data_IF_135070918549
#
_entry.id   IF_135070918549
#
_cell.length_a   1.000
_cell.length_b   1.000
_cell.length_c   1.000
_cell.angle_alpha   90.00
_cell.angle_beta   90.00
_cell.angle_gamma   90.00
#
_symmetry.space_group_name_H-M   'P 1'
#
loop_
_entity.id
_entity.type
_entity.pdbx_description
1 polymer ?
#
# COMPACT_ATOMS: atom_id res chain seq x y z
N UNK A 1 37.03 20.29 -9.44
CA UNK A 1 35.70 20.42 -8.48
C UNK A 1 34.94 19.73 -9.90
N UNK A 2 34.24 18.79 -9.24
CA UNK A 2 32.94 17.73 -10.33
C UNK A 2 31.54 18.78 -9.07
N UNK A 3 30.98 19.28 -10.52
CA UNK A 3 29.94 19.95 -10.72
C UNK A 3 28.60 19.05 -10.47
N UNK A 4 28.40 18.98 -9.20
CA UNK A 4 27.38 18.19 -8.47
C UNK A 4 25.83 18.71 -8.76
N UNK A 5 25.08 18.38 -10.45
CA UNK A 5 23.90 18.66 -10.71
C UNK A 5 22.70 18.39 -9.13
N UNK A 6 21.76 19.33 -9.46
CA UNK A 6 21.28 19.41 -8.40
C UNK A 6 19.82 17.82 -8.92
N UNK A 7 20.07 17.74 -10.04
CA UNK A 7 19.27 16.86 -10.27
C UNK A 7 19.93 15.09 -9.78
N UNK A 8 20.98 15.15 -10.24
CA UNK A 8 21.78 13.74 -8.85
C UNK A 8 21.47 13.77 -7.87
N UNK A 9 21.16 15.26 -6.66
CA UNK A 9 20.54 14.96 -5.64
C UNK A 9 19.52 14.77 -5.61
N UNK A 10 18.62 15.23 -5.77
CA UNK A 10 17.48 14.21 -6.28
C UNK A 10 16.94 13.13 -6.20
N UNK A 11 17.95 12.51 -7.30
CA UNK A 11 18.06 11.30 -7.59
C UNK A 11 18.71 10.33 -6.41
N UNK A 12 19.17 11.13 -5.81
CA UNK A 12 20.26 10.34 -4.42
C UNK A 12 18.89 10.23 -3.39
N UNK A 13 17.98 11.39 -3.20
CA UNK A 13 16.93 11.79 -2.07
C UNK A 13 15.24 10.46 -2.67
N UNK A 14 15.33 9.95 -3.54
CA UNK A 14 14.78 8.78 -4.27
C UNK A 14 15.09 7.41 -3.84
N UNK A 15 16.80 6.74 -3.82
CA UNK A 15 16.72 6.08 -3.68
C UNK A 15 16.24 4.95 -2.08
N UNK A 16 15.52 3.81 -2.23
CA UNK A 16 15.07 3.14 -1.92
C UNK A 16 16.37 2.34 -0.54
N UNK A 17 15.53 1.67 0.91
CA UNK A 17 16.88 1.21 1.61
C UNK A 17 17.75 0.21 0.90
N UNK A 18 17.70 -0.27 -0.14
CA UNK A 18 18.46 -1.89 -0.17
C UNK A 18 19.43 -0.99 -1.41
N UNK A 19 19.32 -0.07 -1.72
CA UNK A 19 20.25 1.07 -2.66
C UNK A 19 21.18 1.89 -1.51
N UNK A 20 20.60 2.43 -0.90
CA UNK A 20 21.56 3.25 0.32
C UNK A 20 22.44 2.45 1.08
N UNK A 21 22.49 1.76 0.89
CA UNK A 21 23.87 0.45 1.83
C UNK A 21 24.82 0.04 1.02
N UNK A 22 24.22 0.06 -0.70
CA UNK A 22 25.24 0.12 -1.80
C UNK A 22 25.93 1.08 -2.17
N UNK A 23 25.63 2.32 -1.67
CA UNK A 23 26.00 3.06 -1.87
C UNK A 23 26.93 3.77 -0.83
N UNK A 24 26.91 3.79 0.32
CA UNK A 24 28.01 4.14 1.02
C UNK A 24 27.69 5.12 1.81
N UNK A 25 26.18 5.68 1.82
CA UNK A 25 25.71 7.29 2.27
C UNK A 25 25.42 7.07 3.44
N UNK A 26 26.25 7.05 4.11
CA UNK A 26 25.55 6.81 5.92
C UNK A 26 24.62 7.83 6.23
N UNK A 27 25.59 8.87 5.94
CA UNK A 27 24.40 10.61 6.39
C UNK A 27 23.22 10.41 6.25
N UNK A 28 22.85 9.87 5.11
CA UNK A 28 21.26 10.09 5.21
C UNK A 28 19.85 9.29 5.94
N UNK A 29 20.80 8.21 7.12
CA UNK A 29 20.03 7.89 7.96
C UNK A 29 18.77 8.37 8.59
N UNK A 30 19.21 9.73 9.08
CA UNK A 30 17.79 10.73 9.84
C UNK A 30 16.46 10.27 9.42
N UNK A 31 16.57 10.36 7.84
CA UNK A 31 15.36 10.74 7.15
C UNK A 31 14.56 9.38 6.76
N UNK A 32 14.78 8.13 7.14
CA UNK A 32 14.75 7.01 6.66
C UNK A 32 14.30 6.10 7.98
N UNK A 33 12.94 5.29 7.70
CA UNK A 33 12.07 4.50 9.19
C UNK A 33 12.79 3.21 9.25
N UNK A 34 12.75 2.63 9.93
CA UNK A 34 12.81 0.48 9.88
C UNK A 34 11.49 0.13 9.12
N UNK A 35 11.32 -0.28 8.33
CA UNK A 35 9.64 -0.53 7.17
C UNK A 35 8.92 -1.35 8.09
N UNK A 36 9.44 -2.12 9.29
CA UNK A 36 8.29 -2.94 10.25
C UNK A 36 7.10 -2.31 11.53
N UNK A 37 7.93 -0.18 10.92
CA UNK A 37 7.04 0.79 11.71
C UNK A 37 5.72 0.89 11.00
N UNK A 38 5.68 0.13 9.85
CA UNK A 38 4.16 0.63 8.53
C UNK A 38 3.19 -0.26 9.49
N UNK A 39 3.37 -0.95 10.83
CA UNK A 39 2.19 -1.17 11.65
C UNK A 39 1.64 0.07 12.52
N UNK A 40 2.21 0.76 12.36
CA UNK A 40 1.66 2.14 13.29
C UNK A 40 0.55 3.02 12.41
N UNK A 41 0.78 2.86 11.13
CA UNK A 41 -0.53 3.96 10.27
C UNK A 41 -1.56 2.58 10.28
N UNK A 42 -1.46 1.79 10.52
CA UNK A 42 -2.96 0.85 10.08
C UNK A 42 -3.44 0.62 12.26
N UNK A 43 -2.53 0.53 13.17
CA UNK A 43 -2.68 0.98 14.57
C UNK A 43 -3.71 1.96 15.03
N UNK A 44 -3.22 3.26 14.57
CA UNK A 44 -3.69 4.86 14.71
C UNK A 44 -4.57 4.89 13.68
N UNK A 45 -4.69 4.21 12.75
CA UNK A 45 -6.07 4.43 11.28
C UNK A 45 -7.21 3.09 12.18
N UNK A 46 -6.90 1.87 13.30
CA UNK A 46 -8.08 1.03 13.67
C UNK A 46 -8.91 1.87 14.45
N UNK A 47 -8.17 2.66 15.66
CA UNK A 47 -7.98 3.60 16.95
C UNK A 47 -8.84 4.62 16.27
N UNK A 48 -8.75 5.93 15.15
CA UNK A 48 -9.26 6.73 14.51
C UNK A 48 -10.42 6.19 14.20
N UNK A 49 -10.61 4.83 13.84
CA UNK A 49 -12.09 4.43 13.31
C UNK A 49 -12.79 4.12 14.24
N UNK A 50 -12.21 3.44 15.39
CA UNK A 50 -13.31 2.86 16.73
C UNK A 50 -13.74 4.55 17.16
N UNK A 51 -12.82 5.75 17.12
CA UNK A 51 -13.10 6.79 17.64
C UNK A 51 -14.38 6.99 16.85
N UNK A 52 -14.19 7.25 15.16
CA UNK A 52 -15.11 7.97 14.80
C UNK A 52 -16.06 7.10 14.84
N UNK A 53 -16.31 5.79 14.72
CA UNK A 53 -17.88 5.00 15.03
C UNK A 53 -18.62 5.14 16.15
N UNK A 54 -17.60 5.30 17.30
CA UNK A 54 -18.63 5.66 18.50
C UNK A 54 -19.28 6.87 18.36
N UNK A 55 -18.35 7.84 17.92
CA UNK A 55 -19.08 9.74 18.10
C UNK A 55 -20.04 9.99 16.35
N UNK A 56 -20.22 9.09 15.59
CA UNK A 56 -21.26 9.43 14.13
C UNK A 56 -22.51 8.71 14.51
N UNK A 57 -23.13 9.67 14.87
CA UNK A 57 -24.77 9.13 15.32
C UNK A 57 -25.76 9.13 13.87
N UNK A 58 -25.07 9.57 13.12
CA UNK A 58 -25.87 10.19 11.78
C UNK A 58 -25.75 9.86 10.16
N UNK A 59 -24.81 8.65 10.20
CA UNK A 59 -24.39 7.87 8.88
C UNK A 59 -24.64 6.18 9.20
N UNK A 60 -24.45 5.92 7.94
CA UNK A 60 -24.74 4.45 7.64
C UNK A 60 -23.04 3.24 7.91
N UNK A 61 -23.33 2.70 9.05
CA UNK A 61 -21.91 1.94 9.42
C UNK A 61 -21.46 0.78 8.67
N UNK A 62 -21.63 0.12 7.89
CA UNK A 62 -21.65 -0.94 6.58
C UNK A 62 -20.41 -0.53 6.29
N UNK A 63 -19.84 0.56 5.54
CA UNK A 63 -18.48 0.79 4.71
C UNK A 63 -17.95 1.06 5.54
N UNK A 64 -17.63 2.10 6.94
CA UNK A 64 -16.72 2.53 8.08
C UNK A 64 -16.05 0.90 8.57
N UNK A 65 -17.59 0.30 8.95
CA UNK A 65 -17.07 -1.33 9.56
C UNK A 65 -16.31 -2.34 8.27
N UNK A 66 -16.88 -2.21 7.14
CA UNK A 66 -15.71 -2.96 6.15
C UNK A 66 -14.22 -2.44 6.34
N UNK A 67 -14.49 -1.30 6.24
CA UNK A 67 -12.89 -0.33 6.30
C UNK A 67 -12.38 -0.95 7.54
N UNK A 68 -12.87 -0.52 8.60
CA UNK A 68 -12.60 -0.73 9.95
C UNK A 68 -11.88 -2.56 10.22
N UNK A 69 -12.73 -3.40 9.13
CA UNK A 69 -12.03 -4.99 8.94
C UNK A 69 -10.94 -4.86 8.09
N UNK A 70 -10.88 -4.14 7.05
CA UNK A 70 -9.75 -3.77 6.47
C UNK A 70 -8.25 -3.06 6.72
N UNK A 71 -8.29 -2.32 7.70
CA UNK A 71 -7.28 -1.83 8.28
C UNK A 71 -6.68 -2.88 9.79
N UNK A 72 -7.71 -3.69 10.28
CA UNK A 72 -7.32 -4.49 11.37
C UNK A 72 -6.65 -5.78 10.30
N UNK A 73 -7.26 -6.24 9.45
CA UNK A 73 -6.76 -7.31 8.67
C UNK A 73 -5.36 -6.94 7.96
N UNK A 74 -4.96 -5.77 7.56
CA UNK A 74 -3.48 -5.32 7.18
C UNK A 74 -3.03 -5.06 8.15
N UNK A 75 -3.31 -4.46 9.21
CA UNK A 75 -2.55 -4.67 10.58
C UNK A 75 -2.11 -6.18 10.79
N UNK A 76 -2.71 -6.98 11.27
CA UNK A 76 -2.52 -8.19 11.38
C UNK A 76 -1.66 -8.49 10.35
N UNK A 77 -1.63 -8.83 9.20
CA UNK A 77 -0.77 -9.21 8.16
C UNK A 77 0.52 -8.84 8.52
N UNK A 78 0.39 -6.95 8.48
CA UNK A 78 1.75 -6.19 8.83
C UNK A 78 2.65 -6.22 10.38
N UNK A 79 1.66 -7.46 11.11
CA UNK A 79 2.76 -7.94 12.37
C UNK A 79 3.06 -9.19 12.31
N UNK A 80 2.33 -10.31 11.78
CA UNK A 80 2.55 -11.76 11.92
C UNK A 80 2.70 -12.59 10.31
N UNK A 81 2.16 -11.89 9.39
CA UNK A 81 2.08 -12.84 8.03
C UNK A 81 3.61 -12.12 7.61
N UNK A 82 3.98 -10.38 7.44
CA UNK A 82 4.82 -10.07 6.56
C UNK A 82 6.58 -9.78 7.27
N UNK A 83 7.28 -10.77 6.71
CA UNK A 83 8.78 -11.10 6.79
C UNK A 83 9.43 -9.90 6.48
N UNK A 84 9.27 -8.71 7.41
CA UNK A 84 10.18 -7.69 6.60
C UNK A 84 11.83 -7.96 7.52
N UNK A 85 12.62 -7.87 6.15
CA UNK A 85 14.13 -7.89 6.63
C UNK A 85 15.13 -7.11 7.03
N UNK A 86 15.83 -7.02 8.29
CA UNK A 86 15.89 -6.04 9.26
C UNK A 86 16.66 -4.26 8.57
N UNK A 87 16.76 -4.91 7.57
CA UNK A 87 18.04 -3.83 6.74
C UNK A 87 17.04 -2.95 6.01
N UNK A 88 15.44 -3.35 5.42
CA UNK A 88 14.62 -2.39 4.67
C UNK A 88 14.10 -1.78 5.38
N UNK A 89 14.01 -0.36 4.68
CA UNK A 89 13.95 1.36 5.53
C UNK A 89 13.01 1.95 4.20
N UNK A 90 12.43 2.66 4.83
CA UNK A 90 11.12 4.14 4.42
C UNK A 90 11.08 5.13 4.37
N UNK A 91 11.02 6.01 3.28
CA UNK A 91 11.61 7.73 3.84
C UNK A 91 10.78 8.17 4.58
N UNK A 92 10.77 9.53 5.46
CA UNK A 92 10.14 9.84 6.31
C UNK A 92 8.88 10.27 5.97
N UNK A 93 9.26 11.07 4.62
CA UNK A 93 7.97 11.69 3.88
C UNK A 93 6.42 10.90 3.06
N UNK A 94 7.15 9.17 3.26
CA UNK A 94 6.28 8.94 2.81
C UNK A 94 5.64 8.01 3.81
N UNK A 95 6.02 8.14 5.10
CA UNK A 95 5.83 7.59 6.12
C UNK A 95 4.50 8.58 6.71
N UNK A 96 5.14 9.95 6.69
CA UNK A 96 3.98 10.99 6.94
C UNK A 96 2.68 11.00 6.15
N UNK A 97 2.67 11.50 4.66
CA UNK A 97 1.69 10.79 4.22
C UNK A 97 1.12 9.60 4.25
N UNK A 98 1.35 8.45 4.47
CA UNK A 98 0.61 7.25 5.13
C UNK A 98 -0.27 7.74 5.98
N UNK A 99 0.20 8.67 7.04
CA UNK A 99 -0.71 8.99 8.29
C UNK A 99 -1.67 9.82 7.75
N UNK A 100 -1.39 10.99 6.75
CA UNK A 100 -2.63 12.09 6.51
C UNK A 100 -3.62 11.28 5.41
N UNK A 101 -2.68 10.48 4.46
CA UNK A 101 -3.85 9.21 4.25
C UNK A 101 -4.35 8.96 4.80
N UNK A 102 -4.56 8.03 5.66
CA UNK A 102 -5.28 7.18 6.54
C UNK A 102 -6.78 8.17 7.05
N UNK A 103 -5.94 9.00 7.40
CA UNK A 103 -7.31 9.89 8.27
C UNK A 103 -7.89 10.68 6.69
N UNK A 104 -7.58 11.05 5.83
CA UNK A 104 -8.36 11.34 4.56
C UNK A 104 -9.12 10.03 3.99
N UNK A 105 -8.86 8.91 4.33
CA UNK A 105 -9.99 7.51 3.73
C UNK A 105 -10.83 7.93 4.71
N UNK A 106 -11.11 8.30 6.20
CA UNK A 106 -11.49 7.97 7.41
C UNK A 106 -12.55 9.26 7.09
N UNK A 107 -11.70 10.48 6.71
CA UNK A 107 -13.26 11.28 6.20
C UNK A 107 -13.82 11.02 5.23
N UNK A 108 -13.62 10.52 3.74
CA UNK A 108 -14.20 10.04 2.83
C UNK A 108 -15.02 8.80 2.98
N UNK A 109 -15.26 8.06 4.00
CA UNK A 109 -15.71 6.48 4.17
C UNK A 109 -16.72 6.70 5.17
N UNK A 110 -16.29 7.82 6.49
CA UNK A 110 -17.51 8.03 7.33
C UNK A 110 -18.64 8.88 6.58
N UNK A 111 -18.47 9.33 5.06
CA UNK A 111 -19.84 10.64 4.72
C UNK A 111 -20.51 9.69 3.47
N UNK A 112 -20.30 8.70 3.69
CA UNK A 112 -21.09 7.83 2.78
C UNK A 112 -22.39 7.05 3.42
N UNK A 113 -23.39 7.30 3.05
CA UNK A 113 -24.96 7.03 3.75
C UNK A 113 -25.87 6.08 3.23
N UNK A 114 -25.46 5.60 2.31
CA UNK A 114 -25.98 4.22 1.69
C UNK A 114 -25.01 3.17 1.60
N UNK A 115 -25.13 2.16 1.31
CA UNK A 115 -24.08 1.39 0.64
C UNK A 115 -24.68 0.10 -0.13
N UNK A 116 -24.72 -0.52 -1.41
CA UNK A 116 -26.01 -1.39 -1.11
C UNK A 116 -24.75 -2.51 -0.78
N UNK A 117 -25.69 -3.74 -0.32
CA UNK A 117 -25.18 -4.91 0.20
C UNK A 117 -24.47 -5.84 -0.64
N UNK A 118 -24.37 -5.62 -2.18
CA UNK A 118 -24.22 -6.02 -3.11
C UNK A 118 -22.36 -5.70 -3.19
N UNK A 119 -22.49 -4.22 -2.52
CA UNK A 119 -21.27 -3.46 -3.00
C UNK A 119 -19.96 -3.97 -1.54
N UNK A 120 -21.21 -4.31 -0.23
CA UNK A 120 -20.56 -4.56 0.55
C UNK A 120 -19.67 -5.82 0.88
N UNK A 121 -20.33 -7.08 -0.06
CA UNK A 121 -20.13 -8.36 -0.14
C UNK A 121 -18.74 -8.24 -1.83
N UNK A 122 -18.95 -7.75 -2.42
CA UNK A 122 -17.91 -7.27 -3.47
C UNK A 122 -16.24 -6.52 -2.49
N UNK A 123 -16.70 -5.90 -1.53
CA UNK A 123 -15.94 -5.24 -0.71
C UNK A 123 -14.67 -6.14 -0.11
N UNK A 124 -15.52 -7.02 0.52
CA UNK A 124 -14.96 -8.22 1.51
C UNK A 124 -14.31 -9.18 0.57
N UNK A 125 -14.90 -9.57 -0.55
CA UNK A 125 -14.45 -10.36 -1.67
C UNK A 125 -12.93 -10.34 -2.00
N UNK A 126 -13.22 -9.04 -2.16
CA UNK A 126 -11.83 -8.40 -3.11
C UNK A 126 -10.72 -8.10 -1.36
N UNK A 127 -11.59 -7.99 -0.32
CA UNK A 127 -10.66 -8.04 0.44
C UNK A 127 -9.68 -9.43 1.07
N UNK A 128 -10.78 -10.70 0.87
CA UNK A 128 -9.99 -11.77 1.35
C UNK A 128 -9.28 -12.16 -0.04
N UNK A 129 -9.72 -11.77 -1.39
CA UNK A 129 -8.78 -12.19 -2.57
C UNK A 129 -7.35 -11.87 -2.35
N UNK A 130 -7.64 -10.36 -1.67
CA UNK A 130 -5.91 -9.77 -0.98
C UNK A 130 -5.32 -10.40 -0.03
N UNK A 131 -6.16 -10.80 0.91
CA UNK A 131 -5.09 -11.67 1.92
C UNK A 131 -4.33 -12.68 1.62
N UNK A 132 -5.58 -13.35 0.62
CA UNK A 132 -5.17 -14.38 -0.07
C UNK A 132 -3.48 -14.23 -1.02
N UNK A 133 -3.63 -13.52 -1.10
CA UNK A 133 -2.06 -12.55 -2.07
C UNK A 133 -1.49 -12.39 -1.08
N UNK A 134 -1.77 -11.28 0.09
CA UNK A 134 -0.71 -11.01 1.12
C UNK A 134 -0.06 -12.37 2.02
N UNK A 135 -0.70 -13.66 1.83
CA UNK A 135 -0.57 -14.69 2.24
C UNK A 135 0.58 -15.40 1.67
N UNK A 136 0.09 -16.19 0.19
CA UNK A 136 1.25 -16.52 -0.72
C UNK A 136 2.79 -15.71 -0.99
N UNK A 137 2.79 -14.36 -1.13
CA UNK A 137 4.25 -13.71 -0.75
C UNK A 137 4.80 -13.94 0.49
N UNK A 138 3.84 -13.90 1.20
CA UNK A 138 5.06 -14.14 2.56
C UNK A 138 5.29 -16.03 2.97
N UNK A 139 4.18 -17.08 2.35
CA UNK A 139 4.86 -18.15 2.28
C UNK A 139 6.32 -18.37 1.42
N UNK A 140 6.12 -17.44 0.60
CA UNK A 140 7.71 -17.77 -0.51
C UNK A 140 9.12 -17.12 0.45
N UNK A 141 9.87 -18.40 0.47
CA UNK A 141 10.82 -17.64 1.43
C UNK A 141 12.23 -17.09 0.81
N UNK A 142 11.96 -17.35 -0.29
CA UNK A 142 13.08 -16.96 -1.67
C UNK A 142 12.76 -15.17 -2.26
N UNK A 143 13.10 -14.50 -1.17
CA UNK A 143 12.49 -13.22 -1.59
C UNK A 143 13.42 -12.35 -2.81
N UNK A 144 14.24 -13.26 -3.48
CA UNK A 144 14.98 -12.51 -4.34
C UNK A 144 14.29 -13.81 -6.46
N UNK A 145 13.10 -14.52 -5.40
CA UNK A 145 12.71 -15.20 -6.66
C UNK A 145 10.75 -14.62 -6.58
N UNK A 146 9.61 -14.83 -7.42
CA UNK A 146 8.07 -14.58 -7.49
C UNK A 146 7.68 -16.00 -7.14
N UNK A 147 6.93 -15.89 -6.53
CA UNK A 147 5.54 -17.09 -6.05
C UNK A 147 5.24 -18.17 -7.32
N UNK A 148 5.92 -19.28 -7.43
CA UNK A 148 5.48 -19.73 -8.87
C UNK A 148 3.79 -20.70 -8.38
N UNK A 149 2.77 -19.40 -8.63
CA UNK A 149 1.32 -19.33 -8.34
C UNK A 149 0.69 -18.62 -9.03
N UNK A 150 -0.40 -18.98 -9.48
CA UNK A 150 -1.42 -17.54 -10.46
C UNK A 150 -1.46 -17.08 -9.06
N UNK A 151 -1.60 -15.56 -9.32
CA UNK A 151 -1.72 -14.46 -10.37
C UNK A 151 -0.22 -14.21 -10.53
N UNK A 152 0.75 -14.39 -9.56
CA UNK A 152 2.42 -14.17 -9.23
C UNK A 152 3.16 -15.34 -10.81
N UNK A 153 2.18 -16.15 -11.28
CA UNK A 153 3.34 -16.35 -12.38
C UNK A 153 3.16 -15.34 -13.98
N UNK A 154 2.27 -14.55 -13.57
CA UNK A 154 2.15 -13.37 -14.81
C UNK A 154 2.07 -11.69 -14.19
N UNK A 155 1.80 -11.54 -13.07
CA UNK A 155 1.98 -9.97 -12.31
C UNK A 155 2.96 -10.58 -10.78
N UNK A 156 4.04 -8.98 -10.88
CA UNK A 156 5.00 -8.71 -10.29
C UNK A 156 3.75 -8.50 -8.61
N UNK A 157 3.15 -7.67 -8.37
CA UNK A 157 2.31 -7.22 -7.43
C UNK A 157 0.58 -7.31 -7.66
N UNK A 158 -0.19 -8.44 -8.15
CA UNK A 158 -1.35 -9.01 -8.07
C UNK A 158 -2.15 -8.12 -7.03
N UNK A 159 -1.82 -8.56 -5.57
CA UNK A 159 -1.83 -7.46 -4.86
C UNK A 159 -2.32 -5.94 -4.73
N UNK A 160 -1.44 -5.53 -4.99
CA UNK A 160 -1.62 -4.17 -5.40
C UNK A 160 -2.94 -4.03 -6.33
N UNK A 161 -2.74 -4.81 -7.55
CA UNK A 161 -4.41 -4.81 -8.42
C UNK A 161 -5.46 -5.00 -7.66
N UNK A 162 -5.93 -5.77 -6.63
CA UNK A 162 -7.00 -5.75 -6.27
C UNK A 162 -6.90 -4.43 -5.01
N UNK A 163 -6.02 -4.37 -4.71
CA UNK A 163 -6.09 -2.93 -3.50
C UNK A 163 -6.53 -1.65 -4.42
N UNK A 164 -6.22 -1.40 -5.69
CA UNK A 164 -6.81 -0.26 -6.84
C UNK A 164 -8.15 -0.57 -7.22
N UNK A 165 -8.43 -1.60 -7.27
CA UNK A 165 -9.92 -2.22 -7.37
C UNK A 165 -10.58 -1.66 -6.33
N UNK A 166 -10.30 -1.88 -4.89
CA UNK A 166 -11.11 -1.51 -4.11
C UNK A 166 -11.50 -0.26 -3.69
N UNK A 167 -10.31 0.52 -3.81
CA UNK A 167 -10.40 2.09 -3.86
C UNK A 167 -11.36 2.85 -4.75
N UNK A 168 -10.91 2.65 -6.13
CA UNK A 168 -12.01 2.77 -7.44
C UNK A 168 -13.26 1.93 -6.75
N UNK A 169 -13.37 1.24 -6.34
CA UNK A 169 -15.01 0.85 -5.88
C UNK A 169 -15.21 1.70 -4.72
N UNK A 170 -14.57 2.33 -4.07
CA UNK A 170 -14.86 3.23 -2.51
C UNK A 170 -15.25 4.74 -3.65
N UNK A 171 -14.36 4.80 -4.75
CA UNK A 171 -14.53 6.20 -5.06
C UNK A 171 -15.78 6.28 -6.27
N UNK A 172 -16.22 5.39 -6.43
CA UNK A 172 -17.40 5.27 -7.43
C UNK A 172 -18.61 5.07 -6.24
N UNK A 173 -18.62 4.93 -5.05
CA UNK A 173 -19.63 5.24 -3.78
C UNK A 173 -19.14 6.26 -3.16
N UNK A 174 -18.73 6.77 -3.51
CA UNK A 174 -18.50 8.14 -2.57
C UNK A 174 -19.11 9.30 -3.51
N UNK A 175 -18.96 9.32 -4.68
CA UNK A 175 -18.96 10.37 -5.99
C UNK A 175 -18.47 11.12 -5.76
N UNK A 176 -17.42 11.93 -4.99
CA UNK A 176 -16.73 13.06 -4.22
C UNK A 176 -15.14 13.38 -5.02
N UNK A 177 -14.93 14.49 -5.13
CA UNK A 177 -13.82 15.23 -5.65
C UNK A 177 -12.43 14.24 -5.18
N UNK A 178 -12.74 14.33 -3.66
CA UNK A 178 -11.78 14.01 -2.42
C UNK A 178 -11.93 11.86 -2.53
N UNK A 179 -12.86 11.83 -3.40
CA UNK A 179 -12.49 9.94 -3.33
C UNK A 179 -11.69 9.97 -4.54
N UNK A 180 -12.41 10.20 -5.73
CA UNK A 180 -11.16 10.53 -7.22
C UNK A 180 -9.89 10.52 -6.43
N UNK A 181 -9.47 11.96 -5.71
CA UNK A 181 -8.02 11.93 -5.68
C UNK A 181 -7.14 11.01 -4.45
N UNK A 182 -8.28 10.43 -3.67
CA UNK A 182 -7.69 9.26 -3.12
C UNK A 182 -7.46 8.36 -4.32
N UNK A 183 -8.24 7.50 -4.79
CA UNK A 183 -8.18 6.68 -5.96
C UNK A 183 -7.31 7.10 -6.80
N UNK A 184 -6.97 8.22 -7.11
CA UNK A 184 -5.76 8.56 -8.25
C UNK A 184 -4.26 8.33 -6.96
N UNK A 185 -4.16 8.86 -5.86
CA UNK A 185 -3.06 8.83 -5.17
C UNK A 185 -2.66 7.16 -4.71
N UNK A 186 -3.58 6.63 -4.47
CA UNK A 186 -3.60 5.22 -3.98
C UNK A 186 -2.84 3.99 -5.42
N UNK A 187 -3.75 4.59 -6.49
CA UNK A 187 -2.57 4.24 -7.80
C UNK A 187 -1.57 4.76 -8.18
N UNK A 188 -1.65 5.65 -7.83
CA UNK A 188 -0.34 6.21 -8.33
C UNK A 188 0.82 6.11 -7.24
N UNK A 189 0.68 5.75 -6.12
CA UNK A 189 2.09 5.33 -5.40
C UNK A 189 2.24 3.78 -5.02
N UNK A 190 1.21 3.24 -5.38
CA UNK A 190 1.23 1.72 -5.90
C UNK A 190 1.95 1.64 -7.01
N UNK A 191 1.83 1.84 -7.80
CA UNK A 191 2.60 2.04 -9.41
C UNK A 191 3.63 2.42 -8.87
N UNK A 192 4.12 3.63 -8.59
CA UNK A 192 5.50 4.14 -8.26
C UNK A 192 6.24 2.69 -7.27
N UNK A 193 5.60 2.42 -6.68
CA UNK A 193 5.91 0.48 -6.00
C UNK A 193 6.54 -0.34 -6.23
N UNK A 194 5.01 -0.75 -7.44
CA UNK A 194 5.73 -1.65 -8.17
C UNK A 194 6.83 -1.42 -9.07
N UNK A 195 6.88 0.07 -9.78
CA UNK A 195 7.99 0.39 -10.34
C UNK A 195 9.31 -0.28 -9.93
N UNK A 196 9.68 0.26 -8.71
CA UNK A 196 10.67 -0.15 -8.35
C UNK A 196 11.07 -1.55 -7.87
N UNK A 197 10.04 -2.24 -7.85
CA UNK A 197 10.02 -3.84 -8.09
C UNK A 197 10.51 -4.63 -9.17
N UNK A 198 9.58 -4.16 -10.10
CA UNK A 198 9.68 -4.47 -11.69
C UNK A 198 10.81 -4.29 -12.23
N UNK A 199 11.54 -3.07 -12.03
CA UNK A 199 13.21 -2.78 -12.25
C UNK A 199 13.95 -3.63 -11.53
N UNK A 200 13.87 -4.24 -10.13
CA UNK A 200 14.76 -5.45 -9.29
C UNK A 200 14.68 -6.66 -10.04
N UNK A 201 13.22 -7.00 -10.21
CA UNK A 201 13.28 -8.52 -10.87
C UNK A 201 13.37 -8.32 -12.60
N UNK A 202 13.61 -7.36 -13.40
CA UNK A 202 14.21 -7.53 -14.65
C UNK A 202 15.46 -7.95 -14.90
N UNK A 203 16.37 -7.29 -13.57
CA UNK A 203 17.85 -7.53 -13.55
C UNK A 203 17.86 -9.16 -13.24
N UNK A 204 16.99 -9.67 -12.91
CA UNK A 204 17.49 -10.96 -13.53
C UNK A 204 17.08 -11.96 -13.81
N UNK A 205 16.09 -10.96 -14.86
CA UNK A 205 16.03 -11.47 -16.40
C UNK A 205 14.02 -12.27 -16.33
N UNK A 206 13.25 -11.90 -15.31
CA UNK A 206 12.35 -11.81 -14.70
C UNK A 206 11.32 -10.42 -15.37
N UNK A 207 10.53 -10.98 -16.47
CA UNK A 207 10.06 -10.22 -17.60
C UNK A 207 8.21 -10.83 -16.70
N UNK A 208 7.78 -9.58 -16.12
CA UNK A 208 6.22 -9.90 -16.04
C UNK A 208 5.20 -8.13 -16.16
N UNK A 209 4.51 -8.52 -15.89
CA UNK A 209 3.34 -7.23 -15.71
C UNK A 209 3.77 -6.81 -14.24
N UNK A 210 3.70 -5.38 -13.70
CA UNK A 210 3.85 -4.79 -12.39
C UNK A 210 2.12 -5.07 -11.78
N UNK A 211 1.24 -4.63 -12.51
CA UNK A 211 0.09 -4.64 -12.03
C UNK A 211 -1.47 -4.77 -12.79
N UNK A 212 -0.97 -4.05 -14.01
CA UNK A 212 -1.81 -4.27 -14.93
C UNK A 212 -1.88 -5.15 -15.98
N UNK A 213 -2.58 -6.64 -16.25
CA UNK A 213 -2.07 -7.20 -17.28
C UNK A 213 -2.67 -6.98 -18.89
N UNK A 214 -1.73 -7.00 -19.59
CA UNK A 214 -1.50 -6.52 -20.81
C UNK A 214 -1.30 -5.22 -21.30
N UNK A 215 -0.91 -4.09 -19.71
CA UNK A 215 -0.80 -3.06 -20.06
C UNK A 215 0.31 -2.37 -19.67
N UNK A 216 0.44 -2.63 -17.92
CA UNK A 216 1.84 -2.35 -16.87
C UNK A 216 2.23 -3.19 -16.00
#
# INVERSE_FOLDING_TARGET
MAYFSPFNRLKSLLLHGNTLIKSGQCNLGVFYIKKKNFSHFYLLAVILGCYKMYYNETASIELPFVFLLHLIRRLYETVFIFKYRSYSKMHIMHYLAGHFYYFSVWEIVSRISLLSTVTCIVLVILQCFQFYLHVILASNTNHETLPHQFPYDILICPHYFVEVVMYIVICYCAGSKSAILMAIFTTLNLTISASYLKTSYEKVGIKKYAIFYGVY
#
